data_IF_305810821173
#
_entry.id   IF_305810821173
#
_cell.length_a   1.000
_cell.length_b   1.000
_cell.length_c   1.000
_cell.angle_alpha   90.00
_cell.angle_beta   90.00
_cell.angle_gamma   90.00
#
_symmetry.space_group_name_H-M   'P 1'
#
loop_
_entity.id
_entity.type
_entity.pdbx_description
1 polymer ?
#
# COMPACT_ATOMS: atom_id res chain seq x y z
N UNK A 1 -2.57 -25.30 0.57
CA UNK A 1 -2.01 -24.50 1.85
C UNK A 1 -0.31 -25.03 1.89
N UNK A 2 0.26 -23.90 1.74
CA UNK A 2 1.95 -24.41 2.16
C UNK A 2 2.36 -24.07 3.55
N UNK A 3 3.52 -24.23 3.66
CA UNK A 3 4.29 -24.25 4.93
C UNK A 3 5.46 -23.70 4.78
N UNK A 4 5.88 -22.65 5.52
CA UNK A 4 6.84 -22.08 6.08
C UNK A 4 8.61 -22.95 5.95
N UNK A 5 9.50 -23.38 6.33
CA UNK A 5 10.64 -23.70 6.76
C UNK A 5 10.33 -23.93 8.28
N UNK A 6 9.90 -23.37 9.33
CA UNK A 6 9.74 -23.36 10.35
C UNK A 6 8.33 -24.54 10.63
N UNK A 7 7.65 -24.72 9.81
CA UNK A 7 6.71 -25.72 9.64
C UNK A 7 5.13 -25.18 10.09
N UNK A 8 5.16 -23.99 10.07
CA UNK A 8 4.23 -22.54 9.97
C UNK A 8 3.42 -22.70 9.09
N UNK A 9 2.25 -22.87 8.95
CA UNK A 9 1.10 -22.69 7.73
C UNK A 9 1.46 -21.13 7.17
N UNK A 10 1.45 -21.05 6.04
CA UNK A 10 1.78 -19.77 5.19
C UNK A 10 0.49 -19.56 4.45
N UNK A 11 -0.33 -18.56 4.60
CA UNK A 11 -1.06 -18.01 3.50
C UNK A 11 -0.48 -17.04 3.58
N UNK A 12 -0.78 -15.84 1.62
CA UNK A 12 -0.52 -15.16 1.44
C UNK A 12 -1.39 -14.08 0.69
N UNK A 13 -2.30 -13.49 1.48
CA UNK A 13 -3.82 -12.60 1.41
C UNK A 13 -3.06 -11.56 0.46
N UNK A 14 -4.38 -11.70 -0.49
CA UNK A 14 -4.13 -10.59 -1.56
C UNK A 14 -4.89 -9.47 -1.75
N UNK A 15 -4.56 -8.08 -1.20
CA UNK A 15 -5.61 -7.19 -0.55
C UNK A 15 -5.58 -6.08 -1.76
N UNK A 16 -6.60 -5.79 -2.23
CA UNK A 16 -6.71 -3.99 -3.01
C UNK A 16 -7.79 -3.44 -2.03
N UNK A 17 -7.16 -1.98 -1.32
CA UNK A 17 -7.44 -0.94 -0.23
C UNK A 17 -8.12 -0.09 -1.16
N UNK A 18 -8.90 0.54 -0.71
CA UNK A 18 -9.19 2.60 -0.67
C UNK A 18 -8.04 3.08 0.11
N UNK A 19 -7.51 3.34 -0.63
CA UNK A 19 -6.19 4.51 0.53
C UNK A 19 -6.34 5.09 1.48
N UNK A 20 -7.46 6.08 1.17
CA UNK A 20 -8.29 6.91 1.59
C UNK A 20 -8.53 6.57 3.20
N UNK A 21 -9.42 5.45 2.99
CA UNK A 21 -9.80 4.69 4.08
C UNK A 21 -9.45 3.64 4.83
N UNK A 22 -8.53 3.46 4.21
CA UNK A 22 -7.66 1.86 3.99
C UNK A 22 -8.68 0.78 4.62
N UNK A 23 -9.79 0.83 3.72
CA UNK A 23 -10.98 -0.32 4.02
C UNK A 23 -10.17 -0.99 3.10
N UNK A 24 -10.18 -2.53 3.10
CA UNK A 24 -9.80 -3.43 2.42
C UNK A 24 -11.08 -3.60 1.18
N UNK A 25 -10.91 -3.44 -0.29
CA UNK A 25 -12.26 -3.83 -0.59
C UNK A 25 -12.42 -5.13 -1.33
N UNK A 26 -11.48 -5.82 -1.85
CA UNK A 26 -11.68 -7.36 -2.44
C UNK A 26 -10.55 -7.87 -2.03
N UNK A 27 -10.41 -9.12 -1.74
CA UNK A 27 -9.60 -10.42 -1.04
C UNK A 27 -8.96 -11.15 -1.79
N UNK A 28 -8.00 -12.09 -1.55
CA UNK A 28 -7.56 -13.78 -2.30
C UNK A 28 -7.12 -13.85 -0.86
N UNK A 29 -7.17 -15.11 -0.73
CA UNK A 29 -6.42 -15.92 0.28
C UNK A 29 -5.53 -17.06 -0.59
N UNK A 30 -4.21 -16.88 -0.71
CA UNK A 30 -3.61 -18.00 -1.82
C UNK A 30 -2.72 -18.65 -1.08
N UNK A 31 -2.38 -20.10 -1.30
CA UNK A 31 -1.22 -20.38 -0.62
C UNK A 31 0.29 -19.62 -0.76
N UNK A 32 1.19 -19.71 0.60
CA UNK A 32 2.28 -19.11 0.63
C UNK A 32 3.57 -18.96 -0.32
N UNK A 33 3.04 -20.18 -1.04
CA UNK A 33 4.02 -20.23 -2.46
C UNK A 33 3.34 -19.72 -3.61
N UNK A 34 2.09 -19.43 -3.73
CA UNK A 34 1.37 -19.17 -4.81
C UNK A 34 1.97 -17.67 -5.39
N UNK A 35 1.96 -17.57 -6.76
CA UNK A 35 2.15 -16.33 -7.41
C UNK A 35 1.09 -15.40 -7.37
N UNK A 36 0.63 -14.19 -7.34
CA UNK A 36 -0.07 -13.01 -6.48
C UNK A 36 -0.74 -12.58 -8.14
N UNK A 37 0.65 -12.09 -9.45
CA UNK A 37 0.41 -11.75 -10.59
C UNK A 37 -1.48 -12.23 -11.06
N UNK A 38 -1.27 -13.56 -11.38
CA UNK A 38 -2.55 -14.15 -12.29
C UNK A 38 -4.10 -13.84 -11.48
N UNK A 39 -4.29 -13.43 -10.17
CA UNK A 39 -4.89 -13.18 -9.38
C UNK A 39 -5.71 -11.52 -9.33
N UNK A 40 -4.13 -10.72 -10.11
CA UNK A 40 -4.24 -9.09 -9.59
C UNK A 40 -5.47 -8.19 -10.27
N UNK A 41 -5.37 -8.97 -11.93
CA UNK A 41 -6.55 -8.72 -12.33
C UNK A 41 -8.22 -8.81 -11.48
N UNK A 42 -7.90 -9.87 -11.30
CA UNK A 42 -10.12 -10.58 -10.39
C UNK A 42 -9.94 -9.49 -9.24
N UNK A 43 -9.18 -9.62 -8.85
CA UNK A 43 -9.25 -8.50 -7.55
C UNK A 43 -9.50 -7.00 -7.62
N UNK A 44 -8.57 -6.64 -8.41
CA UNK A 44 -8.95 -5.01 -9.28
C UNK A 44 -10.49 -4.92 -9.54
N UNK A 45 -11.11 -6.18 -10.58
CA UNK A 45 -12.69 -5.62 -10.69
C UNK A 45 -13.24 -5.96 -9.73
N UNK A 46 -13.04 -6.81 -8.49
CA UNK A 46 -13.91 -7.33 -7.71
C UNK A 46 -13.77 -6.15 -6.43
N UNK A 47 -12.57 -5.44 -6.36
CA UNK A 47 -12.73 -3.87 -5.57
C UNK A 47 -13.35 -2.89 -6.06
N UNK A 48 -13.07 -2.68 -7.55
CA UNK A 48 -13.87 -1.33 -8.16
C UNK A 48 -15.21 -1.43 -8.15
N UNK A 49 -15.77 -2.93 -8.33
CA UNK A 49 -17.45 -3.25 -8.01
C UNK A 49 -17.59 -3.00 -6.40
N UNK A 50 -17.04 -2.68 -5.18
CA UNK A 50 -17.28 -2.97 -4.02
C UNK A 50 -16.86 -1.22 -3.52
N UNK A 51 -16.58 -0.36 -4.87
CA UNK A 51 -16.40 0.81 -4.46
C UNK A 51 -18.19 1.57 -4.23
N UNK A 52 -18.09 2.42 -2.93
CA UNK A 52 -19.44 3.06 -2.48
C UNK A 52 -19.72 3.82 -3.96
N UNK A 53 -21.25 3.65 -4.11
CA UNK A 53 -21.66 4.85 -4.94
C UNK A 53 -21.05 6.17 -4.78
N UNK A 54 -21.38 6.71 -3.57
CA UNK A 54 -20.86 7.77 -3.41
C UNK A 54 -19.22 8.34 -3.43
N UNK A 55 -18.90 7.53 -3.82
CA UNK A 55 -17.31 7.69 -4.88
C UNK A 55 -17.86 8.11 -5.94
N UNK A 56 -17.77 9.63 -6.46
CA UNK A 56 -17.70 10.20 -7.78
C UNK A 56 -16.22 10.21 -8.52
N UNK A 57 -15.44 10.51 -7.65
CA UNK A 57 -13.81 10.33 -8.36
C UNK A 57 -13.76 9.43 -8.94
N UNK A 58 -13.06 9.61 -9.89
CA UNK A 58 -12.62 8.02 -11.07
C UNK A 58 -11.27 7.80 -10.05
N UNK A 59 -11.39 6.04 -9.78
CA UNK A 59 -10.45 5.45 -9.03
C UNK A 59 -8.88 5.40 -9.35
N UNK A 60 -7.69 5.57 -8.84
CA UNK A 60 -6.42 5.10 -9.88
C UNK A 60 -6.27 4.11 -8.88
N UNK A 61 -4.77 3.58 -9.57
CA UNK A 61 -4.65 2.32 -9.47
C UNK A 61 -2.95 2.62 -8.73
N UNK A 62 -2.41 2.13 -7.66
CA UNK A 62 -0.81 1.90 -6.89
C UNK A 62 -0.75 0.63 -6.53
N UNK A 63 0.36 0.04 -7.33
CA UNK A 63 0.70 -1.20 -7.13
C UNK A 63 1.87 -1.62 -7.18
N UNK A 64 2.99 -2.45 -6.11
CA UNK A 64 4.06 -2.77 -6.03
C UNK A 64 4.46 -3.31 -7.55
N UNK A 65 6.19 -3.54 -7.42
CA UNK A 65 6.37 -4.85 -8.79
C UNK A 65 6.43 -5.96 -8.53
N UNK A 66 5.98 -6.51 -7.69
CA UNK A 66 5.13 -7.85 -7.87
C UNK A 66 4.17 -7.57 -7.92
N UNK A 67 3.14 -6.99 -8.33
CA UNK A 67 1.76 -6.64 -9.69
C UNK A 67 2.41 -6.21 -10.88
N UNK A 68 3.41 -6.15 -11.13
CA UNK A 68 4.37 -5.78 -12.16
C UNK A 68 3.88 -6.72 -13.23
N UNK A 69 2.34 -6.29 -14.07
CA UNK A 69 1.80 -7.51 -15.44
C UNK A 69 0.65 -6.85 -16.28
N UNK A 70 1.01 -6.51 -17.10
CA UNK A 70 0.20 -6.19 -18.20
C UNK A 70 -0.93 -6.62 -18.88
N UNK A 71 -1.68 -7.90 -17.80
CA UNK A 71 -2.85 -8.02 -17.63
C UNK A 71 -3.28 -7.10 -16.59
N UNK A 72 -2.88 -7.09 -15.42
CA UNK A 72 -3.28 -5.69 -14.57
C UNK A 72 -3.66 -4.82 -14.87
N UNK A 73 -2.52 -3.86 -16.06
CA UNK A 73 -3.05 -2.69 -16.80
C UNK A 73 -4.05 -2.57 -17.73
N UNK A 74 -4.13 -3.34 -18.28
CA UNK A 74 -5.08 -3.72 -19.06
C UNK A 74 -7.00 -3.63 -18.69
N UNK A 75 -6.51 -4.32 -17.08
CA UNK A 75 -7.53 -4.67 -16.22
C UNK A 75 -7.98 -3.47 -16.18
N UNK A 76 -6.61 -2.45 -15.67
CA UNK A 76 -7.43 -1.00 -14.83
C UNK A 76 -8.13 -0.10 -16.22
N UNK A 77 -7.59 -0.25 -17.39
CA UNK A 77 -8.09 0.65 -18.57
C UNK A 77 -9.26 0.42 -18.62
N UNK A 78 -9.47 -0.99 -19.39
CA UNK A 78 -10.87 -1.35 -19.65
C UNK A 78 -11.97 -1.42 -18.27
N UNK A 79 -11.69 -1.16 -16.93
CA UNK A 79 -12.30 -0.69 -16.41
C UNK A 79 -12.71 1.05 -15.80
N UNK A 80 -11.93 1.52 -17.01
CA UNK A 80 -11.95 3.02 -16.78
C UNK A 80 -11.12 3.87 -15.93
N UNK A 81 -9.86 2.96 -14.82
CA UNK A 81 -9.14 3.38 -14.32
C UNK A 81 -7.62 3.58 -14.55
N UNK A 82 -7.19 4.83 -14.32
CA UNK A 82 -5.35 4.41 -14.62
C UNK A 82 -5.40 3.69 -13.50
N UNK A 83 -3.61 3.72 -13.92
CA UNK A 83 -2.22 3.20 -13.18
C UNK A 83 -1.29 3.59 -13.05
N UNK A 84 -0.65 3.29 -11.94
CA UNK A 84 0.85 3.54 -11.43
C UNK A 84 1.29 2.10 -10.97
N UNK A 85 2.20 1.58 -11.40
CA UNK A 85 2.85 0.29 -10.93
C UNK A 85 4.49 0.17 -11.10
N UNK A 86 5.04 0.17 -9.77
CA UNK A 86 6.06 -0.11 -9.71
C UNK A 86 6.85 -1.12 -10.26
N UNK A 87 8.07 -1.09 -11.25
CA UNK A 87 8.65 -1.91 -11.94
C UNK A 87 10.13 -2.75 -11.77
N UNK A 88 9.90 -3.84 -11.66
CA UNK A 88 11.10 -4.48 -11.18
C UNK A 88 12.44 -4.06 -12.66
N UNK A 89 13.61 -4.07 -12.20
CA UNK A 89 14.69 -3.33 -13.33
C UNK A 89 15.28 -4.40 -14.05
N UNK A 90 15.42 -4.44 -15.37
CA UNK A 90 15.89 -4.57 -16.35
C UNK A 90 16.46 -4.21 -17.41
N UNK A 91 17.07 -4.85 -18.23
CA UNK A 91 17.39 -4.14 -19.38
C UNK A 91 17.25 -2.84 -20.44
N UNK A 92 15.72 -3.24 -20.24
CA UNK A 92 15.16 -1.97 -20.88
C UNK A 92 14.89 -1.19 -20.38
N UNK A 93 14.51 -0.90 -19.11
CA UNK A 93 14.19 -0.32 -18.16
C UNK A 93 15.91 0.83 -17.70
N UNK A 94 16.83 -0.05 -17.52
CA UNK A 94 18.60 0.43 -17.62
C UNK A 94 18.70 1.17 -19.25
N UNK A 95 18.05 1.23 -20.08
CA UNK A 95 18.26 1.36 -21.26
C UNK A 95 17.94 2.64 -21.46
N UNK A 96 16.72 2.84 -20.75
CA UNK A 96 15.47 3.67 -21.05
C UNK A 96 15.88 4.98 -19.69
N UNK A 97 16.56 4.25 -18.73
CA UNK A 97 16.82 5.54 -17.48
C UNK A 97 18.70 6.20 -17.95
N UNK A 98 19.33 5.10 -18.78
CA UNK A 98 20.77 5.59 -19.63
C UNK A 98 20.12 7.00 -20.63
N UNK A 99 18.88 6.68 -21.50
CA UNK A 99 19.10 7.88 -22.25
C UNK A 99 18.29 9.27 -21.77
N UNK A 100 18.11 9.18 -20.70
CA UNK A 100 17.50 10.15 -20.16
C UNK A 100 18.59 11.68 -19.81
N UNK A 101 18.48 12.41 -20.95
CA UNK A 101 19.36 13.68 -20.49
C UNK A 101 19.34 14.24 -19.11
N UNK A 102 20.99 14.94 -18.66
CA UNK A 102 21.03 15.20 -17.33
C UNK A 102 20.25 16.58 -17.15
N UNK A 103 19.80 17.16 -18.17
CA UNK A 103 18.74 18.25 -17.47
C UNK A 103 17.46 18.14 -17.68
N UNK A 104 17.05 16.77 -17.97
CA UNK A 104 15.78 16.32 -17.66
C UNK A 104 15.47 16.32 -16.28
N UNK A 105 16.60 15.84 -15.46
CA UNK A 105 15.73 15.51 -13.73
C UNK A 105 15.23 16.77 -13.35
N UNK A 106 14.10 16.13 -12.43
CA UNK A 106 13.64 17.60 -11.53
C UNK A 106 14.06 16.86 -10.28
N UNK A 107 14.22 17.57 -8.83
CA UNK A 107 14.13 17.47 -7.88
C UNK A 107 12.70 16.69 -7.20
N UNK A 108 12.67 15.90 -6.53
CA UNK A 108 11.84 14.86 -5.80
C UNK A 108 11.02 15.70 -4.93
N UNK A 109 10.16 16.16 -5.01
CA UNK A 109 9.50 16.58 -3.66
C UNK A 109 9.23 15.67 -2.18
N UNK A 110 9.93 16.41 -1.38
CA UNK A 110 9.68 15.74 0.05
C UNK A 110 10.56 14.26 0.56
N UNK A 111 11.69 14.42 -0.34
CA UNK A 111 13.06 13.38 -0.45
C UNK A 111 14.07 13.74 -0.93
N UNK A 112 15.09 14.08 -0.01
CA UNK A 112 16.16 14.42 -0.40
C UNK A 112 17.19 13.86 -0.91
N UNK A 113 18.23 14.47 -1.95
CA UNK A 113 18.90 13.92 -2.86
C UNK A 113 18.37 13.13 -3.76
N UNK A 114 16.44 13.04 -4.03
CA UNK A 114 16.24 11.94 -5.30
C UNK A 114 15.96 13.15 -6.26
N UNK A 115 15.22 12.32 -7.48
CA UNK A 115 15.22 13.69 -8.67
C UNK A 115 14.63 12.54 -9.29
N UNK A 116 13.26 13.09 -9.84
CA UNK A 116 12.93 12.25 -11.41
C UNK A 116 12.70 12.33 -12.61
N UNK A 117 12.66 11.83 -13.13
CA UNK A 117 12.60 11.95 -14.73
C UNK A 117 11.44 11.02 -15.79
N UNK A 118 10.72 11.58 -17.19
CA UNK A 118 10.04 10.31 -17.32
C UNK A 118 11.10 9.99 -19.11
N UNK A 119 10.21 9.28 -19.30
CA UNK A 119 10.85 8.37 -20.98
C UNK A 119 9.71 7.60 -21.21
N UNK A 120 9.77 7.88 -22.42
CA UNK A 120 8.10 7.10 -23.18
C UNK A 120 8.97 5.65 -23.59
N UNK A 121 9.74 5.50 -22.45
CA UNK A 121 9.64 3.64 -22.73
C UNK A 121 8.31 3.01 -22.03
N UNK A 122 7.73 2.31 -22.58
CA UNK A 122 6.81 1.34 -22.23
C UNK A 122 6.69 0.06 -22.68
N UNK A 123 6.49 -1.02 -21.67
CA UNK A 123 6.82 -2.26 -21.55
C UNK A 123 6.00 -3.55 -23.12
N UNK A 124 5.96 -4.23 -23.68
CA UNK A 124 5.55 -4.44 -25.09
C UNK A 124 4.20 -4.67 -24.74
N UNK A 125 2.86 -4.40 -25.18
CA UNK A 125 1.74 -5.34 -25.21
C UNK A 125 1.24 -4.76 -23.77
N UNK A 126 1.89 -3.33 -23.25
CA UNK A 126 0.88 -2.73 -22.18
C UNK A 126 -0.16 -1.79 -23.15
N UNK A 127 -1.29 -1.16 -22.62
CA UNK A 127 -2.23 0.05 -23.03
C UNK A 127 -1.50 0.96 -23.35
N UNK A 128 -2.22 1.83 -24.44
CA UNK A 128 -2.01 3.40 -24.99
C UNK A 128 -1.66 3.96 -23.94
N UNK A 129 -0.66 5.13 -24.39
CA UNK A 129 -0.69 6.11 -23.08
C UNK A 129 0.20 5.91 -21.97
N UNK A 130 0.91 4.12 -22.12
CA UNK A 130 1.63 4.17 -20.99
C UNK A 130 3.34 4.64 -20.98
N UNK A 131 3.69 5.04 -20.01
CA UNK A 131 5.52 5.49 -19.95
C UNK A 131 5.91 5.11 -18.67
N UNK A 132 7.29 5.36 -18.32
CA UNK A 132 7.87 4.87 -17.57
C UNK A 132 8.35 6.67 -16.46
N UNK A 133 7.54 6.82 -15.62
CA UNK A 133 8.58 8.07 -14.74
C UNK A 133 9.90 6.81 -13.62
N UNK A 134 10.86 7.60 -14.00
CA UNK A 134 12.00 6.74 -13.19
C UNK A 134 12.40 7.85 -12.01
N UNK A 135 12.94 7.11 -11.18
CA UNK A 135 13.16 8.05 -9.58
C UNK A 135 14.94 7.41 -9.31
N UNK A 136 15.57 8.92 -9.36
CA UNK A 136 17.18 8.01 -9.18
C UNK A 136 17.24 9.04 -7.57
N UNK A 137 17.93 8.23 -6.64
CA UNK A 137 18.08 8.60 -5.34
C UNK A 137 19.94 8.43 -5.29
N UNK A 138 20.65 9.51 -4.40
CA UNK A 138 21.86 9.84 -4.34
C UNK A 138 22.35 8.63 -3.13
N UNK A 139 23.56 8.28 -3.40
CA UNK A 139 23.60 7.39 -2.08
C UNK A 139 25.21 7.37 -1.57
N UNK A 140 25.53 7.52 -1.05
CA UNK A 140 26.77 7.61 -0.48
C UNK A 140 27.58 6.55 -0.60
N UNK A 141 29.14 6.64 -1.21
CA UNK A 141 29.69 4.85 -1.54
C UNK A 141 29.59 4.33 0.20
N UNK A 142 29.92 4.82 0.68
CA UNK A 142 29.81 4.45 2.29
C UNK A 142 28.31 3.85 2.84
N UNK A 143 27.34 4.53 2.46
CA UNK A 143 26.23 4.20 2.98
C UNK A 143 26.00 2.47 1.48
N UNK A 144 26.74 2.00 0.86
CA UNK A 144 26.40 1.22 -0.03
C UNK A 144 27.10 -0.35 0.82
N UNK A 145 26.27 -1.11 1.45
CA UNK A 145 26.32 -2.05 2.17
C UNK A 145 27.84 -3.31 1.17
N UNK A 146 28.41 -3.57 0.95
CA UNK A 146 29.17 -4.78 0.71
C UNK A 146 29.01 -6.04 0.57
N UNK A 147 27.52 -6.43 1.55
CA UNK A 147 27.30 -7.73 1.50
C UNK A 147 26.22 -7.66 0.36
N UNK A 148 26.55 -8.86 -0.78
CA UNK A 148 26.39 -8.96 -2.18
C UNK A 148 24.32 -9.14 -1.90
N UNK A 149 24.12 -9.46 -0.94
CA UNK A 149 22.87 -10.08 -0.62
C UNK A 149 21.71 -8.64 -0.70
N UNK A 150 22.67 -7.40 -0.04
CA UNK A 150 22.18 -6.31 -0.26
C UNK A 150 21.15 -5.89 -1.29
N UNK A 151 19.88 -5.84 -0.80
CA UNK A 151 18.31 -5.66 -1.88
C UNK A 151 18.99 -4.35 -2.43
N UNK A 152 19.28 -2.82 -1.87
CA UNK A 152 19.73 -1.58 -2.79
C UNK A 152 20.54 -1.90 -3.27
N UNK A 153 21.58 -2.94 -3.42
CA UNK A 153 22.95 -2.97 -4.74
C UNK A 153 22.07 -3.00 -5.77
N UNK A 154 21.17 -3.62 -6.18
CA UNK A 154 20.07 -4.23 -7.65
C UNK A 154 19.45 -3.40 -7.52
N UNK A 155 19.35 -1.90 -6.80
CA UNK A 155 18.40 -0.70 -7.21
C UNK A 155 19.92 0.37 -7.79
N UNK A 156 20.99 -0.02 -8.03
CA UNK A 156 22.55 0.66 -8.55
C UNK A 156 22.67 -0.22 -9.82
N UNK A 157 23.17 1.15 -10.51
CA UNK A 157 23.58 0.50 -12.07
C UNK A 157 25.07 -0.39 -11.92
N UNK A 158 25.12 -1.57 -12.34
CA UNK A 158 26.38 -2.40 -12.45
C UNK A 158 27.49 -2.03 -12.32
N UNK A 159 28.27 -0.70 -12.94
CA UNK A 159 28.99 0.11 -13.10
C UNK A 159 29.10 1.10 -12.48
N UNK A 160 28.26 1.77 -11.71
CA UNK A 160 28.53 2.61 -10.65
C UNK A 160 28.26 2.10 -9.38
N UNK A 161 27.71 0.90 -9.23
CA UNK A 161 28.08 0.22 -7.83
C UNK A 161 29.66 -0.21 -8.19
N UNK A 162 30.01 -1.03 -9.39
CA UNK A 162 31.38 -1.21 -9.29
C UNK A 162 32.47 -0.06 -8.73
N UNK A 163 32.15 1.60 -9.39
CA UNK A 163 33.38 2.36 -9.08
C UNK A 163 32.92 3.13 -7.84
N UNK A 164 31.53 2.92 -7.10
CA UNK A 164 31.75 3.15 -5.44
C UNK A 164 31.93 2.19 -4.79
N UNK A 165 32.30 0.91 -4.97
CA UNK A 165 32.49 -0.15 -3.94
C UNK A 165 34.05 -0.24 -4.18
N UNK A 166 35.04 0.66 -5.49
CA UNK A 166 36.38 0.35 -5.76
C UNK A 166 37.04 1.56 -5.14
N UNK A 167 35.86 2.72 -4.47
CA UNK A 167 36.43 3.64 -3.68
C UNK A 167 36.85 4.97 -5.09
N UNK A 168 36.25 4.65 -6.13
CA UNK A 168 36.64 5.75 -7.11
C UNK A 168 35.43 6.60 -7.63
N UNK A 169 34.37 6.44 -6.85
CA UNK A 169 33.20 7.41 -7.05
C UNK A 169 32.81 7.55 -5.77
N UNK A 170 32.30 8.42 -4.95
CA UNK A 170 31.41 9.29 -3.65
C UNK A 170 30.60 8.42 -3.46
N UNK A 171 29.80 8.65 -4.79
CA UNK A 171 28.25 8.00 -4.59
C UNK A 171 27.49 7.05 -5.54
N UNK A 172 26.68 6.13 -6.12
CA UNK A 172 25.58 6.05 -7.05
C UNK A 172 24.58 6.23 -6.93
N UNK A 173 24.08 5.91 -7.97
CA UNK A 173 22.24 6.62 -7.87
C UNK A 173 21.11 5.37 -7.53
N UNK A 174 20.72 5.16 -6.63
CA UNK A 174 19.76 4.27 -6.48
C UNK A 174 18.62 4.03 -7.36
N UNK A 175 18.43 3.64 -8.74
CA UNK A 175 17.16 4.32 -9.51
C UNK A 175 16.10 2.90 -9.05
N UNK A 176 14.50 3.37 -9.67
CA UNK A 176 13.47 2.79 -9.50
C UNK A 176 12.33 3.20 -10.66
N UNK A 177 11.57 2.30 -10.98
CA UNK A 177 10.79 3.08 -12.44
C UNK A 177 9.51 2.43 -11.99
N UNK A 178 8.50 2.74 -12.44
CA UNK A 178 7.16 3.60 -12.11
C UNK A 178 6.74 3.18 -13.65
N UNK A 179 5.80 2.05 -13.91
CA UNK A 179 5.03 2.02 -15.01
C UNK A 179 3.31 2.41 -15.12
N UNK A 180 3.32 3.92 -15.94
CA UNK A 180 1.78 4.81 -15.32
C UNK A 180 1.45 5.04 -17.13
N UNK A 181 -0.32 5.15 -17.19
CA UNK A 181 -0.56 6.03 -17.83
C UNK A 181 -1.23 6.83 -17.58
N UNK A 182 -0.89 7.80 -16.50
CA UNK A 182 -1.76 8.68 -15.54
C UNK A 182 -1.08 9.74 -16.13
N UNK A 183 -2.07 10.85 -16.76
CA UNK A 183 -1.53 11.85 -17.37
C UNK A 183 -0.33 12.82 -16.67
N UNK A 184 0.22 13.85 -16.99
CA UNK A 184 1.21 14.47 -16.60
C UNK A 184 2.34 14.98 -17.42
N UNK A 185 1.97 16.49 -17.99
CA UNK A 185 2.12 17.07 -18.77
C UNK A 185 3.44 18.12 -18.84
N UNK A 186 4.24 17.67 -17.38
CA UNK A 186 5.50 18.70 -17.42
C UNK A 186 6.08 18.12 -15.84
N UNK A 187 7.38 19.21 -15.47
CA UNK A 187 8.13 18.09 -14.15
C UNK A 187 7.52 18.09 -12.99
N UNK A 188 6.59 19.42 -12.65
CA UNK A 188 5.74 19.67 -11.64
C UNK A 188 4.84 18.38 -11.19
N UNK A 189 4.62 18.36 -12.32
CA UNK A 189 3.06 17.53 -12.39
C UNK A 189 3.48 15.82 -12.10
N UNK A 190 4.78 14.93 -13.19
CA UNK A 190 5.52 13.96 -12.48
C UNK A 190 5.95 13.75 -11.53
N UNK A 191 6.48 14.85 -10.53
CA UNK A 191 6.97 15.17 -9.32
C UNK A 191 5.76 15.13 -8.48
N UNK A 192 4.78 15.32 -8.38
CA UNK A 192 3.31 15.35 -7.88
C UNK A 192 2.76 14.04 -7.81
N UNK A 193 3.09 13.50 -9.24
CA UNK A 193 2.50 11.76 -9.47
C UNK A 193 3.78 10.60 -9.28
N UNK A 194 5.12 11.21 -9.25
CA UNK A 194 6.12 10.02 -8.30
C UNK A 194 5.42 10.40 -6.68
N UNK A 195 5.36 11.25 -6.12
CA UNK A 195 5.33 12.00 -4.60
C UNK A 195 3.58 11.23 -4.08
N UNK A 196 2.27 11.21 -5.04
CA UNK A 196 1.42 10.23 -4.94
C UNK A 196 1.79 9.35 -5.04
N UNK A 197 2.30 8.62 -5.90
CA UNK A 197 2.60 7.07 -6.01
C UNK A 197 3.67 6.74 -4.48
N UNK A 198 4.19 7.02 -3.92
CA UNK A 198 5.09 6.75 -3.07
C UNK A 198 4.22 6.65 -1.68
N UNK A 199 2.97 6.62 -2.01
CA UNK A 199 1.54 6.19 -0.65
C UNK A 199 1.51 4.80 -0.94
N UNK A 200 1.89 4.29 -2.10
CA UNK A 200 1.61 2.61 -1.82
C UNK A 200 2.48 2.03 -1.01
N UNK A 201 3.35 2.20 -0.34
CA UNK A 201 3.96 2.30 1.11
C UNK A 201 3.05 2.07 2.28
N UNK A 202 2.09 2.64 1.91
CA UNK A 202 0.94 2.57 3.59
C UNK A 202 -0.05 1.33 3.67
N UNK A 203 0.07 0.71 2.53
CA UNK A 203 -0.47 -0.50 2.15
C UNK A 203 0.26 -1.68 3.15
N UNK A 204 1.59 -1.54 3.09
CA UNK A 204 2.19 -2.28 3.96
C UNK A 204 1.87 -2.14 5.75
N UNK A 205 1.68 -1.39 6.10
CA UNK A 205 1.60 -0.62 7.37
C UNK A 205 -0.20 -1.13 7.66
N UNK A 206 -0.83 -1.43 6.54
CA UNK A 206 -2.80 -1.78 6.51
C UNK A 206 -2.40 -3.73 6.98
N UNK A 207 -1.47 -3.96 6.02
CA UNK A 207 -1.07 -5.54 5.65
C UNK A 207 -0.53 -5.55 7.37
N UNK A 208 0.25 -5.26 7.98
CA UNK A 208 0.84 -5.54 9.58
C UNK A 208 -0.65 -5.35 10.50
N UNK A 209 -0.80 -4.37 10.30
CA UNK A 209 -2.53 -4.11 11.35
C UNK A 209 -3.21 -5.57 11.25
N UNK A 210 -3.31 -6.14 9.69
CA UNK A 210 -3.96 -7.22 9.55
C UNK A 210 -3.59 -8.17 10.32
N UNK A 211 -2.16 -8.49 9.84
CA UNK A 211 -1.77 -9.26 10.89
C UNK A 211 -1.37 -9.43 11.93
N UNK A 212 -0.97 -8.63 12.51
CA UNK A 212 -0.70 -8.60 13.62
C UNK A 212 -1.58 -8.25 14.82
N UNK A 213 -2.33 -7.18 14.33
CA UNK A 213 -3.91 -6.08 15.64
C UNK A 213 -5.50 -7.09 15.35
N UNK A 214 -5.00 -7.69 13.93
CA UNK A 214 -6.95 -8.05 13.66
C UNK A 214 -6.42 -9.73 13.89
N UNK A 215 -5.19 -10.49 14.07
CA UNK A 215 -4.91 -11.89 13.89
C UNK A 215 -4.78 -12.76 12.48
N UNK A 216 -4.66 -12.04 11.44
CA UNK A 216 -4.37 -12.87 10.34
C UNK A 216 -3.42 -13.58 10.18
N UNK A 217 -2.17 -13.26 11.12
CA UNK A 217 -0.81 -14.11 11.38
C UNK A 217 -0.91 -16.16 12.05
N UNK A 218 -2.21 -15.61 12.51
CA UNK A 218 -2.93 -17.21 12.45
C UNK A 218 -4.09 -18.23 12.21
N UNK A 219 -3.35 -18.18 11.11
CA UNK A 219 -4.59 -19.73 10.35
C UNK A 219 -4.76 -20.70 10.95
N UNK A 220 -6.10 -20.39 11.42
CA UNK A 220 -6.95 -21.76 12.35
C UNK A 220 -6.35 -23.33 12.11
N UNK A 221 -6.66 -23.66 10.52
CA UNK A 221 -6.79 -24.73 9.75
C UNK A 221 -6.01 -25.49 9.03
N UNK A 222 -5.84 -26.82 8.44
CA UNK A 222 -5.53 -27.14 7.31
C UNK A 222 -6.17 -26.87 5.97
N UNK A 223 -7.39 -26.49 6.58
CA UNK A 223 -8.64 -26.47 5.38
C UNK A 223 -8.33 -25.11 4.71
N UNK A 224 -8.13 -24.78 3.12
CA UNK A 224 -8.14 -23.23 2.73
C UNK A 224 -9.49 -22.51 3.07
N UNK A 225 -10.86 -23.24 3.15
CA UNK A 225 -11.56 -22.79 2.88
C UNK A 225 -12.18 -21.99 4.47
N UNK A 226 -11.60 -22.57 5.64
CA UNK A 226 -11.93 -22.22 7.07
C UNK A 226 -11.06 -21.20 6.97
N UNK A 227 -9.70 -21.14 6.67
CA UNK A 227 -8.42 -19.70 6.92
C UNK A 227 -9.06 -18.74 5.62
N UNK A 228 -10.23 -18.95 4.37
CA UNK A 228 -10.78 -18.05 3.80
C UNK A 228 -11.70 -17.55 5.11
N UNK A 229 -12.50 -17.83 5.64
CA UNK A 229 -13.38 -17.69 6.50
C UNK A 229 -12.55 -16.89 7.75
N UNK A 230 -11.32 -17.07 8.13
CA UNK A 230 -10.71 -16.60 9.49
C UNK A 230 -9.96 -15.25 8.68
N UNK A 231 -9.85 -15.10 7.37
CA UNK A 231 -9.19 -13.94 6.93
C UNK A 231 -10.16 -12.50 6.43
N UNK A 232 -11.50 -13.20 6.11
CA UNK A 232 -12.49 -12.34 6.54
C UNK A 232 -13.02 -11.75 7.60
N UNK A 233 -12.68 -13.01 8.43
CA UNK A 233 -12.96 -12.11 10.13
C UNK A 233 -11.81 -11.12 10.53
N UNK A 234 -10.86 -11.13 10.35
CA UNK A 234 -9.54 -10.79 10.39
C UNK A 234 -9.82 -9.52 9.65
N UNK A 235 -9.95 -8.82 8.42
CA UNK A 235 -10.83 -8.20 7.74
C UNK A 235 -11.72 -7.17 8.14
N UNK A 236 -12.79 -8.10 8.86
CA UNK A 236 -13.74 -7.24 9.41
C UNK A 236 -13.13 -6.21 10.55
N UNK A 237 -12.76 -7.10 11.27
CA UNK A 237 -12.03 -6.49 12.38
C UNK A 237 -10.71 -5.22 12.12
N UNK A 238 -10.32 -5.40 11.30
CA UNK A 238 -9.33 -3.88 10.81
C UNK A 238 -10.39 -2.91 10.15
N UNK A 239 -11.58 -3.03 9.38
CA UNK A 239 -12.80 -2.44 8.86
C UNK A 239 -13.27 -1.46 10.47
N UNK A 240 -13.82 -2.16 11.11
CA UNK A 240 -14.10 -2.38 12.74
C UNK A 240 -13.32 -1.34 12.89
N UNK A 241 -12.20 -1.27 13.29
CA UNK A 241 -10.97 -0.37 13.89
C UNK A 241 -10.87 1.00 12.71
N UNK A 242 -10.47 0.95 11.48
CA UNK A 242 -10.37 1.94 10.93
C UNK A 242 -12.07 2.49 10.78
N UNK A 243 -13.03 2.29 10.86
CA UNK A 243 -14.04 2.75 10.81
C UNK A 243 -14.36 3.97 12.55
N UNK A 244 -14.08 2.89 13.43
CA UNK A 244 -13.91 3.52 15.00
C UNK A 244 -13.21 4.64 14.69
N UNK A 245 -11.74 4.35 14.64
CA UNK A 245 -10.88 6.30 14.46
C UNK A 245 -11.20 7.38 13.58
N UNK A 246 -11.81 6.95 12.39
CA UNK A 246 -12.50 7.70 11.83
C UNK A 246 -13.93 8.75 12.67
N UNK A 247 -14.51 7.67 13.26
CA UNK A 247 -15.82 7.97 13.92
C UNK A 247 -15.35 8.84 14.94
N UNK A 248 -14.38 8.63 15.49
CA UNK A 248 -13.41 9.34 16.58
C UNK A 248 -12.76 10.65 16.58
N UNK A 249 -12.28 10.02 15.51
CA UNK A 249 -11.40 11.41 14.91
C UNK A 249 -10.18 11.12 15.51
N UNK A 250 -9.96 9.64 15.81
CA UNK A 250 -8.21 9.47 16.38
C UNK A 250 -7.13 9.59 15.65
N UNK A 251 -7.61 9.08 14.34
CA UNK A 251 -6.20 8.60 13.06
C UNK A 251 -6.26 10.24 12.47
N UNK A 252 -6.60 11.44 13.09
CA UNK A 252 -6.42 13.01 12.53
C UNK A 252 -5.23 13.52 13.90
N UNK A 253 -5.18 12.93 14.80
CA UNK A 253 -3.92 13.49 16.01
C UNK A 253 -2.59 13.00 15.92
N UNK A 254 -2.47 11.73 15.36
CA UNK A 254 -0.89 11.15 15.64
C UNK A 254 -1.08 10.00 14.26
N UNK A 255 -1.87 10.24 13.05
CA UNK A 255 -1.72 9.25 11.85
C UNK A 255 -3.04 8.21 12.69
N UNK A 256 -3.03 7.03 12.13
CA UNK A 256 -4.29 5.75 12.17
C UNK A 256 -3.29 4.74 12.95
N UNK A 257 -3.95 4.46 14.59
CA UNK A 257 -3.24 3.72 15.76
C UNK A 257 -3.29 2.01 14.75
N UNK A 258 -2.47 1.21 15.18
CA UNK A 258 -2.17 -0.13 14.82
C UNK A 258 -3.16 -0.47 16.33
N UNK A 259 -3.69 -1.83 16.10
CA UNK A 259 -4.32 -2.42 16.84
C UNK A 259 -3.69 -2.55 18.26
N UNK A 260 -2.37 -2.95 18.65
CA UNK A 260 -2.53 -2.67 19.78
C UNK A 260 -2.61 -1.41 20.54
N UNK A 261 -2.35 -0.22 20.43
CA UNK A 261 -2.44 1.52 20.51
C UNK A 261 -4.23 1.65 20.26
N UNK A 262 -4.57 0.91 19.63
CA UNK A 262 -6.40 1.20 19.69
C UNK A 262 -6.80 0.31 21.07
N UNK A 263 -6.80 -0.72 21.04
CA UNK A 263 -7.34 -2.02 21.81
C UNK A 263 -6.82 -0.78 23.40
N UNK A 264 -5.92 -0.35 23.72
CA UNK A 264 -5.06 0.18 24.86
C UNK A 264 -5.92 1.80 25.03
N UNK A 265 -6.29 2.01 23.89
CA UNK A 265 -6.61 3.57 24.36
C UNK A 265 -8.10 4.23 23.91
N UNK A 266 -8.84 2.79 23.48
CA UNK A 266 -10.57 2.82 23.05
C UNK A 266 -11.06 1.47 23.40
N UNK A 267 -10.45 0.60 23.52
CA UNK A 267 -11.30 -0.98 23.58
C UNK A 267 -11.19 -0.96 24.93
N UNK A 268 -9.82 -1.83 25.37
CA UNK A 268 -9.30 -2.14 26.57
C UNK A 268 -9.74 -0.68 27.77
N UNK A 269 -10.58 -0.52 27.91
CA UNK A 269 -10.87 0.91 28.79
C UNK A 269 -11.50 0.42 29.83
N UNK A 270 -11.77 0.43 31.40
CA UNK A 270 -12.23 0.31 32.30
C UNK A 270 -13.24 0.93 32.35
N UNK A 271 -14.93 0.68 32.31
CA UNK A 271 -15.85 1.15 32.13
C UNK A 271 -17.06 0.83 33.38
N UNK A 272 -17.44 1.38 34.32
CA UNK A 272 -19.06 1.05 34.63
C UNK A 272 -20.23 0.73 34.00
N UNK A 273 -21.46 -0.38 33.70
CA UNK A 273 -21.63 -0.30 33.24
C UNK A 273 -23.13 -0.40 34.70
N UNK A 274 -24.16 0.87 34.42
CA UNK A 274 -25.23 0.82 35.11
C UNK A 274 -26.60 1.08 34.20
N UNK A 275 -27.37 0.19 35.23
CA UNK A 275 -29.13 0.42 34.77
C UNK A 275 -29.46 1.79 35.57
N UNK A 276 -30.64 2.67 34.53
CA UNK A 276 -30.76 3.62 35.14
C UNK A 276 -32.03 3.89 34.45
N UNK A 277 -33.51 4.27 34.62
CA UNK A 277 -34.30 4.44 34.18
C UNK A 277 -34.61 3.69 32.58
N UNK A 278 -34.45 2.37 33.21
CA UNK A 278 -34.92 1.30 31.98
C UNK A 278 -33.67 1.28 30.76
N UNK A 279 -32.37 2.36 30.90
CA UNK A 279 -31.83 2.68 30.26
C UNK A 279 -30.36 2.00 30.55
N UNK A 280 -29.39 1.45 29.37
CA UNK A 280 -28.25 1.03 30.11
C UNK A 280 -26.88 2.35 29.68
N UNK A 281 -25.87 2.37 30.87
CA UNK A 281 -25.55 3.21 30.77
C UNK A 281 -23.91 3.02 30.87
N UNK A 282 -23.23 3.09 29.92
CA UNK A 282 -21.43 2.66 30.17
C UNK A 282 -20.98 4.15 30.44
N UNK A 283 -20.23 4.07 31.98
CA UNK A 283 -19.55 5.04 31.87
C UNK A 283 -18.08 4.63 32.07
N UNK A 284 -16.61 5.92 31.21
CA UNK A 284 -16.08 5.55 31.34
C UNK A 284 -15.20 6.27 32.61
N UNK A 285 -13.99 5.95 32.19
CA UNK A 285 -12.67 6.90 33.29
C UNK A 285 -12.89 8.53 32.44
N UNK A 286 -12.69 9.54 33.57
CA UNK A 286 -12.60 10.87 32.84
C UNK A 286 -11.68 11.66 31.53
N UNK A 287 -11.51 11.77 30.54
CA UNK A 287 -10.82 12.05 29.43
C UNK A 287 -10.82 11.13 28.69
N UNK A 288 -11.30 9.87 29.00
CA UNK A 288 -11.63 8.81 28.03
C UNK A 288 -13.28 8.82 27.38
N UNK A 289 -13.80 9.66 28.08
CA UNK A 289 -15.49 9.03 27.87
C UNK A 289 -15.77 10.11 26.41
N UNK A 290 -14.84 10.91 25.64
CA UNK A 290 -15.16 11.85 24.53
C UNK A 290 -15.10 11.15 23.48
N UNK A 291 -14.24 9.83 23.37
CA UNK A 291 -14.14 9.24 21.80
C UNK A 291 -15.54 8.78 21.75
N UNK A 292 -15.88 7.63 22.42
CA UNK A 292 -16.93 6.70 21.65
C UNK A 292 -18.44 7.23 21.98
N UNK A 293 -18.38 8.61 23.02
CA UNK A 293 -19.68 9.58 22.51
C UNK A 293 -19.88 10.04 21.54
N UNK A 294 -18.44 10.97 21.16
CA UNK A 294 -18.17 11.05 19.71
C UNK A 294 -18.68 10.46 18.40
N UNK A 295 -18.06 9.36 18.81
CA UNK A 295 -18.29 8.04 17.03
C UNK A 295 -20.04 7.97 17.37
N UNK A 296 -20.62 7.67 18.57
CA UNK A 296 -21.96 7.11 18.88
C UNK A 296 -22.61 8.22 18.66
N UNK A 297 -22.37 9.41 18.84
CA UNK A 297 -23.37 10.76 18.40
C UNK A 297 -23.64 11.09 16.70
N UNK A 298 -21.91 10.83 16.51
CA UNK A 298 -21.62 10.71 14.54
C UNK A 298 -22.14 10.11 13.79
N UNK A 299 -22.30 8.32 14.57
CA UNK A 299 -23.10 7.11 14.11
C UNK A 299 -24.54 7.62 13.72
N UNK A 300 -25.25 7.78 14.95
CA UNK A 300 -26.56 8.34 14.97
C UNK A 300 -27.09 9.64 14.20
N UNK A 301 -26.28 9.82 13.44
CA UNK A 301 -25.88 11.48 12.86
C UNK A 301 -26.50 10.90 10.76
N UNK A 302 -25.76 9.77 11.09
CA UNK A 302 -25.22 9.28 9.82
C UNK A 302 -27.19 8.58 8.71
N UNK A 303 -27.28 9.32 7.95
CA UNK A 303 -28.14 9.02 7.03
C UNK A 303 -28.80 7.24 7.12
N UNK A 304 -29.61 7.00 7.21
CA UNK A 304 -30.51 5.77 6.78
C UNK A 304 -29.51 4.86 5.50
N UNK A 305 -29.29 3.66 5.78
CA UNK A 305 -28.94 3.00 4.66
C UNK A 305 -29.80 3.28 3.63
N UNK A 306 -29.32 3.51 2.68
CA UNK A 306 -30.50 3.73 1.33
C UNK A 306 -30.20 1.94 0.46
#
# INVERSE_FOLDING_TARGET
>A
MAYTYEGKKAGRPLLASWARTGLVLATDLLAGDQDVRPRAAVVLARALGNLPAAVCAPPLLRADSGFFTGDLARTAVATGVDFAIAAPPNSAFWRAYAAVEETCWTDARDMTGAQVATSDYAPKGWPPGTYTIIRRVKVRASEISADPRSRRRRTIPKAQLALALDGIADHAWAVSFIVTNIPADNGPDIVALEHWFRGRADIETQIKDHKLGAGLRHLPSADPIINTVWMWAAILAGWLSSLLQTLTGFDQRAGRAHGDRLRHELITVPGRVVRHAGQLILRLPPGRDQHLTTALARLRALPAAV
#
